data_IF_128989478238
#
_entry.id   IF_128989478238
#
_cell.length_a   1.000
_cell.length_b   1.000
_cell.length_c   1.000
_cell.angle_alpha   90.00
_cell.angle_beta   90.00
_cell.angle_gamma   90.00
#
_symmetry.space_group_name_H-M   'P 1'
#
loop_
_entity.id
_entity.type
_entity.pdbx_description
1 polymer ?
#
# COMPACT_ATOMS: atom_id res chain seq x y z
N UNK A 1 24.95 9.52 -77.59
CA UNK A 1 24.37 8.72 -76.88
C UNK A 1 25.74 7.42 -75.82
N UNK A 2 26.21 8.56 -75.12
CA UNK A 2 27.52 7.47 -73.98
C UNK A 2 27.31 8.44 -72.51
N UNK A 3 26.63 7.53 -71.51
CA UNK A 3 26.05 8.26 -70.06
C UNK A 3 25.43 7.92 -69.68
N UNK A 4 24.81 6.28 -69.60
CA UNK A 4 23.66 6.11 -68.66
C UNK A 4 24.12 4.57 -67.67
N UNK A 5 25.26 4.02 -68.14
CA UNK A 5 25.63 3.00 -67.18
C UNK A 5 26.71 3.34 -65.81
N UNK A 6 26.98 4.53 -66.25
CA UNK A 6 27.78 4.72 -64.23
C UNK A 6 26.62 4.68 -63.61
N UNK A 7 25.41 4.68 -63.39
CA UNK A 7 23.96 4.72 -61.53
C UNK A 7 23.80 3.90 -61.28
N UNK A 8 24.35 2.75 -61.64
CA UNK A 8 23.66 1.00 -61.26
C UNK A 8 24.47 0.20 -60.88
N UNK A 9 26.01 0.99 -60.47
CA UNK A 9 26.46 0.47 -59.37
C UNK A 9 26.70 0.92 -58.35
N UNK A 10 26.04 1.97 -58.21
CA UNK A 10 26.42 2.86 -56.58
C UNK A 10 25.21 2.09 -55.49
N UNK A 11 24.39 1.08 -56.14
CA UNK A 11 23.26 1.32 -55.37
C UNK A 11 22.93 -0.31 -54.86
N UNK A 12 24.19 -1.40 -55.47
CA UNK A 12 24.39 -2.61 -54.59
C UNK A 12 25.24 -2.74 -53.41
N UNK A 13 25.78 -1.91 -52.88
CA UNK A 13 26.87 -2.12 -52.18
C UNK A 13 26.56 -0.72 -50.57
N UNK A 14 25.14 -0.57 -50.60
CA UNK A 14 24.67 0.06 -49.20
C UNK A 14 23.76 -1.25 -48.74
N UNK A 15 23.65 -1.96 -49.24
CA UNK A 15 23.05 -3.21 -48.54
C UNK A 15 24.22 -4.38 -47.66
N UNK A 16 25.04 -3.90 -47.35
CA UNK A 16 26.06 -5.04 -47.01
C UNK A 16 26.56 -4.39 -45.63
N UNK A 17 26.79 -3.88 -44.91
CA UNK A 17 26.50 -2.98 -43.63
C UNK A 17 26.02 -2.55 -42.52
N UNK A 18 24.46 -3.47 -42.79
CA UNK A 18 23.55 -3.79 -41.89
C UNK A 18 23.82 -4.79 -41.02
N UNK A 19 24.37 -5.54 -40.71
CA UNK A 19 24.75 -7.39 -40.16
C UNK A 19 25.46 -6.55 -38.79
N UNK A 20 25.13 -6.92 -37.75
CA UNK A 20 25.73 -6.99 -36.67
C UNK A 20 25.54 -5.00 -36.42
N UNK A 21 24.90 -5.08 -34.72
CA UNK A 21 24.40 -5.18 -33.47
C UNK A 21 23.11 -4.42 -33.44
N UNK A 22 21.70 -5.02 -33.33
CA UNK A 22 20.75 -5.31 -32.14
C UNK A 22 21.58 -6.00 -31.08
N UNK A 23 21.69 -5.31 -30.12
CA UNK A 23 22.12 -5.82 -28.46
C UNK A 23 20.73 -7.10 -28.68
N UNK A 24 21.45 -8.11 -27.48
CA UNK A 24 20.87 -9.28 -27.03
C UNK A 24 19.61 -8.05 -25.97
N UNK A 25 18.70 -6.96 -26.08
CA UNK A 25 17.81 -7.00 -24.99
C UNK A 25 17.20 -8.26 -24.45
N UNK A 26 17.70 -8.41 -22.86
CA UNK A 26 16.98 -9.71 -22.88
C UNK A 26 15.86 -9.42 -21.94
N UNK A 27 14.93 -9.94 -22.87
CA UNK A 27 13.77 -10.64 -22.96
C UNK A 27 14.01 -11.82 -21.53
N UNK A 28 14.61 -11.29 -20.87
CA UNK A 28 13.84 -12.02 -19.40
C UNK A 28 12.19 -11.67 -19.30
N UNK A 29 11.29 -12.58 -20.09
CA UNK A 29 10.15 -13.41 -19.42
C UNK A 29 10.37 -13.40 -18.01
N UNK A 30 9.63 -12.21 -17.42
CA UNK A 30 9.73 -12.42 -15.83
C UNK A 30 8.72 -13.85 -16.07
N UNK A 31 9.08 -14.95 -15.61
CA UNK A 31 8.27 -16.20 -15.42
C UNK A 31 7.05 -15.65 -14.31
N UNK A 32 5.77 -14.94 -15.03
CA UNK A 32 4.75 -14.97 -14.13
C UNK A 32 4.41 -15.74 -12.98
N UNK A 33 5.43 -16.06 -11.61
CA UNK A 33 4.92 -16.50 -10.62
C UNK A 33 3.15 -16.05 -10.53
N UNK A 34 2.60 -17.20 -10.34
CA UNK A 34 1.57 -16.80 -10.06
C UNK A 34 1.46 -16.11 -8.60
N UNK A 35 0.69 -14.66 -8.75
CA UNK A 35 0.69 -13.36 -7.47
C UNK A 35 1.06 -14.29 -6.34
N UNK A 36 -0.50 -14.88 -6.30
CA UNK A 36 -0.68 -15.23 -4.96
C UNK A 36 0.33 -16.35 -4.67
N UNK A 37 1.11 -16.94 -5.03
CA UNK A 37 2.23 -18.00 -4.42
C UNK A 37 3.65 -16.91 -4.08
N UNK A 38 3.55 -15.77 -4.81
CA UNK A 38 4.50 -14.94 -4.11
C UNK A 38 4.66 -14.47 -2.28
N UNK A 39 3.26 -13.71 -2.06
CA UNK A 39 3.11 -13.27 -1.12
C UNK A 39 1.77 -13.53 -0.48
N UNK A 40 1.49 -13.60 0.63
CA UNK A 40 0.28 -13.71 1.82
C UNK A 40 -0.24 -13.01 2.32
N UNK A 41 -0.88 -12.46 3.19
CA UNK A 41 -1.35 -11.86 4.35
C UNK A 41 -1.56 -12.66 4.75
N UNK A 42 -1.69 -13.03 6.20
CA UNK A 42 -1.69 -13.92 7.26
C UNK A 42 -2.67 -13.40 8.41
N UNK A 43 -2.12 -11.84 8.47
CA UNK A 43 -3.39 -11.45 9.34
C UNK A 43 -3.31 -9.54 9.40
N UNK A 44 -4.57 -9.37 9.64
CA UNK A 44 -4.87 -7.64 9.94
C UNK A 44 -5.49 -7.50 11.04
N UNK A 45 -4.66 -6.40 11.27
CA UNK A 45 -5.39 -6.03 12.58
C UNK A 45 -7.09 -5.48 12.66
N UNK A 46 -7.78 -6.43 13.72
CA UNK A 46 -9.04 -6.27 13.83
C UNK A 46 -9.54 -5.19 14.03
N UNK A 47 -10.62 -4.39 14.01
CA UNK A 47 -11.33 -3.36 14.42
C UNK A 47 -11.66 -3.20 15.78
N UNK A 48 -12.22 -2.23 16.43
CA UNK A 48 -12.44 -1.81 17.25
C UNK A 48 -11.07 -1.15 18.71
N UNK A 49 -11.24 -2.17 19.37
CA UNK A 49 -9.66 -2.27 20.35
C UNK A 49 -8.38 -2.56 19.76
N UNK A 50 -8.38 -3.81 19.25
CA UNK A 50 -7.30 -3.78 18.75
C UNK A 50 -6.29 -2.78 17.77
N UNK A 51 -7.02 -1.64 16.96
CA UNK A 51 -6.42 -0.79 16.47
C UNK A 51 -5.98 0.37 17.37
N UNK A 52 -6.42 0.27 19.08
CA UNK A 52 -5.85 1.10 19.52
C UNK A 52 -4.56 1.02 20.39
N UNK A 53 -3.51 1.68 20.39
CA UNK A 53 -2.27 1.46 21.25
C UNK A 53 -1.91 2.42 21.87
N UNK A 54 -1.24 2.47 23.58
CA UNK A 54 -0.99 3.83 23.95
C UNK A 54 0.80 3.54 23.35
N UNK A 55 1.19 5.05 23.33
CA UNK A 55 2.59 4.95 23.55
C UNK A 55 3.60 3.96 24.56
N UNK A 56 4.52 3.99 24.41
CA UNK A 56 5.24 3.59 25.72
C UNK A 56 5.92 4.98 26.40
N UNK A 57 5.49 4.78 27.74
CA UNK A 57 5.41 6.21 28.46
C UNK A 57 6.73 6.11 29.08
N UNK A 58 8.19 6.47 28.85
CA UNK A 58 9.39 6.63 30.42
C UNK A 58 8.70 7.34 31.15
N UNK A 59 8.85 6.84 32.52
CA UNK A 59 8.62 7.65 34.12
C UNK A 59 7.53 7.54 34.46
N UNK A 60 7.28 7.77 35.40
CA UNK A 60 5.53 8.01 36.37
C UNK A 60 5.21 9.22 36.40
N UNK A 61 5.35 10.07 36.11
CA UNK A 61 4.73 11.50 35.53
C UNK A 61 4.25 11.68 34.15
N UNK A 62 3.64 10.93 33.12
CA UNK A 62 3.30 11.35 32.33
C UNK A 62 1.95 11.86 31.85
N UNK A 63 1.30 12.85 31.62
CA UNK A 63 0.04 13.10 30.94
C UNK A 63 -0.64 11.57 30.58
N UNK A 64 -2.07 11.67 30.59
CA UNK A 64 -2.63 10.41 30.35
C UNK A 64 -2.50 10.28 28.92
N UNK A 65 -1.62 8.79 28.77
CA UNK A 65 -1.38 8.19 27.44
C UNK A 65 -2.97 7.78 26.29
N UNK A 66 -2.56 8.99 25.36
CA UNK A 66 -4.00 8.62 24.60
C UNK A 66 -3.48 7.75 23.61
N UNK A 67 -4.33 7.12 23.18
CA UNK A 67 -4.77 6.35 22.13
C UNK A 67 -4.22 6.73 21.04
N UNK A 68 -3.51 5.75 20.13
CA UNK A 68 -3.16 5.90 18.90
C UNK A 68 -3.84 4.90 17.90
N UNK A 69 -3.79 5.15 16.55
CA UNK A 69 -5.08 3.95 15.81
C UNK A 69 -3.76 3.14 15.00
N UNK A 70 -3.41 2.24 15.59
CA UNK A 70 -2.28 2.16 14.73
C UNK A 70 -2.89 -0.01 14.14
N UNK A 71 -2.07 0.39 12.99
CA UNK A 71 -2.83 -0.62 11.97
C UNK A 71 -1.75 -1.36 11.65
N UNK A 72 -1.42 -2.87 11.48
CA UNK A 72 -0.54 -3.66 11.13
C UNK A 72 -0.55 -4.83 10.02
N UNK A 73 -0.12 -5.08 9.14
CA UNK A 73 -0.70 -6.12 8.67
C UNK A 73 0.50 -7.34 8.46
N UNK A 74 0.39 -8.15 9.06
CA UNK A 74 1.75 -9.34 8.82
C UNK A 74 1.50 -10.28 7.77
N UNK A 75 2.32 -10.17 7.01
CA UNK A 75 2.68 -11.49 5.89
C UNK A 75 3.96 -12.72 5.54
N UNK A 76 4.03 -13.70 4.72
CA UNK A 76 4.59 -14.74 3.98
C UNK A 76 5.01 -14.18 2.94
N UNK A 77 6.68 -14.11 2.63
CA UNK A 77 7.06 -14.04 1.13
C UNK A 77 7.98 -15.89 0.85
N UNK A 78 7.18 -16.01 -0.36
CA UNK A 78 7.89 -17.30 -0.68
C UNK A 78 8.86 -16.99 -1.99
N UNK A 79 9.15 -16.06 -2.38
CA UNK A 79 10.67 -15.96 -3.08
C UNK A 79 11.79 -15.30 -2.48
N UNK A 80 13.01 -16.02 -2.45
CA UNK A 80 13.89 -15.82 -1.75
C UNK A 80 14.34 -14.71 -1.46
N UNK A 81 13.94 -13.61 -2.60
CA UNK A 81 14.51 -12.17 -1.76
C UNK A 81 13.13 -11.46 -3.24
N UNK A 82 12.81 -10.16 -2.16
CA UNK A 82 11.58 -9.11 -3.41
C UNK A 82 12.48 -7.81 -3.44
N UNK A 83 12.92 -7.30 -4.62
CA UNK A 83 13.29 -5.89 -4.98
C UNK A 83 12.82 -4.74 -4.43
N UNK A 84 11.65 -4.86 -4.70
CA UNK A 84 10.78 -3.57 -4.45
C UNK A 84 9.12 -4.53 -4.09
N UNK A 85 8.75 -4.13 -2.86
CA UNK A 85 6.67 -4.12 -2.84
C UNK A 85 6.64 -3.13 -2.24
N UNK A 86 5.47 -2.64 -2.86
CA UNK A 86 4.69 -1.04 -2.54
C UNK A 86 3.42 -1.77 -1.52
N UNK A 87 3.11 -1.10 -0.35
CA UNK A 87 2.14 -1.55 0.41
C UNK A 87 1.04 0.11 0.51
N UNK A 88 -0.25 -0.39 0.21
CA UNK A 88 -0.94 0.59 -0.04
C UNK A 88 -1.70 0.77 1.15
N UNK A 89 -1.94 1.55 1.99
CA UNK A 89 -2.94 1.24 3.69
C UNK A 89 -4.18 1.89 3.11
N UNK A 90 -5.33 1.48 3.21
CA UNK A 90 -6.33 2.95 2.92
C UNK A 90 -7.37 2.80 4.35
N UNK A 91 -7.60 3.33 5.20
CA UNK A 91 -8.32 3.27 6.59
C UNK A 91 -9.33 4.47 6.45
N UNK A 92 -10.61 4.36 7.06
CA UNK A 92 -11.73 4.79 6.95
C UNK A 92 -12.21 4.88 8.26
N UNK A 93 -12.58 6.01 9.21
CA UNK A 93 -12.59 6.35 10.21
C UNK A 93 -14.49 7.48 10.17
N UNK A 94 -15.28 6.84 11.34
CA UNK A 94 -16.53 7.47 11.43
C UNK A 94 -17.08 8.40 12.86
N UNK A 95 -17.23 9.36 12.43
CA UNK A 95 -17.48 10.19 13.51
C UNK A 95 -18.70 10.83 13.40
N UNK A 96 -20.06 10.04 14.10
CA UNK A 96 -21.36 10.76 13.64
C UNK A 96 -22.18 11.83 14.22
N UNK A 97 -20.96 12.64 15.03
CA UNK A 97 -21.14 13.95 15.72
C UNK A 97 -20.72 15.04 14.89
N UNK A 98 -20.12 14.82 13.65
CA UNK A 98 -19.94 15.87 12.64
C UNK A 98 -21.06 16.45 12.17
N UNK A 99 -21.24 18.04 12.74
CA UNK A 99 -21.68 19.13 12.09
C UNK A 99 -22.00 19.14 10.24
N UNK A 100 -22.58 18.30 9.73
CA UNK A 100 -22.94 18.62 8.23
C UNK A 100 -23.39 19.55 7.88
N UNK A 101 -23.76 20.48 8.58
CA UNK A 101 -24.44 21.51 8.46
C UNK A 101 -22.75 22.56 8.54
N UNK A 102 -21.50 22.32 8.90
CA UNK A 102 -20.44 22.98 8.86
C UNK A 102 -20.51 22.56 7.08
N UNK A 103 -20.63 21.62 6.44
CA UNK A 103 -19.90 21.28 5.60
C UNK A 103 -18.81 20.15 6.06
N UNK A 104 -18.77 19.33 6.93
CA UNK A 104 -17.95 18.75 7.72
C UNK A 104 -18.89 17.03 7.16
N UNK A 105 -17.88 16.16 6.62
CA UNK A 105 -18.54 14.53 6.30
C UNK A 105 -18.29 13.77 7.55
N UNK A 106 -19.27 12.81 7.93
CA UNK A 106 -18.87 11.73 8.68
C UNK A 106 -18.29 10.64 8.50
N UNK A 107 -17.69 10.21 7.61
CA UNK A 107 -16.55 9.26 6.82
C UNK A 107 -15.54 10.09 6.50
N UNK A 108 -13.89 9.71 7.32
CA UNK A 108 -12.90 10.37 6.46
C UNK A 108 -12.16 8.98 5.87
N UNK A 109 -11.46 8.95 4.63
CA UNK A 109 -10.83 8.39 4.54
C UNK A 109 -9.33 8.99 3.86
N UNK A 110 -8.46 8.17 4.61
CA UNK A 110 -7.46 7.92 4.80
C UNK A 110 -6.34 7.44 3.90
N UNK A 111 -5.17 7.51 3.19
CA UNK A 111 -4.51 6.46 2.12
C UNK A 111 -3.30 6.74 2.65
N UNK A 112 -1.99 5.85 2.42
CA UNK A 112 -0.58 6.06 1.96
C UNK A 112 -0.17 4.64 1.75
N UNK A 113 0.52 5.07 0.83
CA UNK A 113 1.39 4.00 0.06
C UNK A 113 3.09 4.07 0.84
N UNK A 114 3.04 2.95 1.00
CA UNK A 114 4.98 2.67 1.73
C UNK A 114 5.54 1.65 1.06
N UNK A 115 6.68 2.22 0.23
CA UNK A 115 7.68 0.90 -0.01
C UNK A 115 8.61 0.39 0.28
N UNK A 116 9.01 -0.91 0.09
CA UNK A 116 9.78 -1.77 0.82
C UNK A 116 10.61 -2.37 0.26
N UNK A 117 12.00 -2.40 0.41
CA UNK A 117 12.99 -2.96 -0.48
C UNK A 117 14.03 -4.20 0.12
N UNK A 118 14.49 -5.25 -0.76
CA UNK A 118 15.33 -6.08 -0.07
C UNK A 118 14.78 -7.24 0.64
N UNK A 119 13.13 -7.40 0.77
CA UNK A 119 12.97 -8.33 1.18
C UNK A 119 13.00 -9.62 1.48
N UNK A 120 13.54 -10.58 2.21
CA UNK A 120 13.61 -12.26 1.94
C UNK A 120 12.66 -12.44 2.36
N UNK A 121 12.50 -13.76 1.75
CA UNK A 121 12.11 -15.14 1.95
C UNK A 121 11.79 -15.58 3.57
N UNK A 122 10.40 -15.80 4.19
CA UNK A 122 10.38 -15.35 5.44
C UNK A 122 8.83 -15.58 5.46
N UNK A 123 8.92 -15.68 7.20
CA UNK A 123 7.19 -15.39 7.76
C UNK A 123 7.40 -14.44 8.53
N UNK A 124 6.04 -13.83 9.00
CA UNK A 124 5.92 -12.55 10.20
C UNK A 124 6.38 -11.20 9.91
N UNK A 125 6.63 -11.24 8.52
CA UNK A 125 7.20 -9.97 7.78
C UNK A 125 5.81 -8.57 8.55
N UNK A 126 6.43 -7.65 9.05
CA UNK A 126 5.19 -6.25 9.44
C UNK A 126 5.51 -5.34 8.25
N UNK A 127 4.20 -5.24 8.33
CA UNK A 127 3.87 -3.50 7.79
C UNK A 127 2.91 -2.70 8.27
N UNK A 128 3.04 -1.88 8.43
CA UNK A 128 1.95 -0.72 9.62
C UNK A 128 1.81 0.70 9.29
N UNK A 129 0.86 1.13 9.63
CA UNK A 129 0.72 2.26 9.12
C UNK A 129 -0.03 3.34 10.72
N UNK A 130 -0.09 4.30 10.88
CA UNK A 130 -0.23 5.02 12.47
C UNK A 130 -0.97 6.30 12.21
N UNK A 131 -2.79 6.16 12.74
CA UNK A 131 -3.32 7.68 13.03
C UNK A 131 -2.56 8.11 14.59
N UNK A 132 -2.54 9.04 14.38
CA UNK A 132 -2.49 10.72 15.72
C UNK A 132 -4.02 10.17 16.59
N UNK A 133 -3.58 10.40 17.92
CA UNK A 133 -4.62 10.72 18.71
C UNK A 133 -5.35 11.63 18.33
N UNK A 134 -5.17 12.94 18.04
CA UNK A 134 -6.02 13.79 17.86
C UNK A 134 -6.62 13.70 15.64
N UNK A 135 -6.23 12.41 15.35
CA UNK A 135 -6.81 12.33 14.56
C UNK A 135 -8.08 11.69 14.88
N UNK A 136 -8.03 10.77 15.19
CA UNK A 136 -8.93 9.61 16.44
C UNK A 136 -9.96 10.70 16.80
N UNK A 137 -9.41 11.50 18.34
CA UNK A 137 -10.19 12.23 18.42
C UNK A 137 -11.28 13.34 17.58
N UNK A 138 -10.64 13.98 16.62
CA UNK A 138 -11.16 14.30 15.43
C UNK A 138 -12.05 13.90 14.47
N UNK A 139 -12.05 12.86 14.27
CA UNK A 139 -12.89 11.90 13.11
C UNK A 139 -13.03 10.49 13.55
N UNK A 140 -12.97 9.95 14.74
CA UNK A 140 -13.61 8.75 15.33
C UNK A 140 -12.86 7.76 15.08
N UNK A 141 -13.10 6.44 15.80
CA UNK A 141 -12.65 5.39 15.68
C UNK A 141 -12.32 4.60 14.21
N UNK A 142 -11.39 4.08 14.07
CA UNK A 142 -11.59 3.55 12.83
C UNK A 142 -12.46 2.35 12.45
N UNK A 143 -12.99 1.96 11.37
CA UNK A 143 -14.42 1.46 11.28
C UNK A 143 -14.11 0.85 9.73
N UNK A 144 -12.96 0.96 9.00
CA UNK A 144 -12.66 0.07 7.89
C UNK A 144 -11.05 -0.08 7.76
N UNK A 145 -10.19 -1.06 6.78
CA UNK A 145 -9.01 -1.53 6.88
C UNK A 145 -8.84 -1.87 5.97
N UNK A 146 -8.02 -1.42 4.16
CA UNK A 146 -7.99 -2.21 3.31
C UNK A 146 -6.48 -2.01 3.39
N UNK A 147 -5.91 -3.09 1.95
CA UNK A 147 -4.38 -3.66 2.47
C UNK A 147 -4.42 -3.72 1.01
N UNK A 148 -3.30 -3.00 0.16
CA UNK A 148 -2.98 -3.78 -1.06
C UNK A 148 -1.64 -3.94 -1.76
N UNK A 149 -1.24 -5.24 -1.52
CA UNK A 149 0.55 -5.30 -2.11
C UNK A 149 0.71 -5.13 -3.15
N UNK A 150 1.66 -4.52 -3.90
CA UNK A 150 2.02 -4.47 -5.00
C UNK A 150 3.17 -4.60 -5.62
N UNK A 151 4.10 -5.19 -6.41
CA UNK A 151 4.62 -5.87 -6.92
C UNK A 151 5.10 -5.26 -8.71
N UNK A 152 6.04 -4.65 -9.02
CA UNK A 152 6.42 -4.46 -10.00
C UNK A 152 4.96 -3.38 -10.74
N UNK A 153 4.17 -2.43 -9.98
CA UNK A 153 2.65 -1.84 -9.92
C UNK A 153 1.24 -2.86 -10.22
N UNK A 154 1.65 -4.05 -10.00
CA UNK A 154 0.42 -4.99 -10.09
C UNK A 154 0.27 -5.52 -8.31
N UNK A 155 -1.19 -6.10 -8.66
CA UNK A 155 -1.63 -6.38 -7.17
C UNK A 155 -1.04 -7.79 -6.73
N UNK A 156 -0.49 -8.00 -6.20
CA UNK A 156 0.20 -9.30 -5.62
C UNK A 156 -1.07 -10.13 -4.42
N UNK A 157 -1.26 -8.99 -3.44
CA UNK A 157 -2.14 -9.58 -2.91
C UNK A 157 -2.88 -8.09 -1.37
N UNK A 158 -4.00 -8.97 -1.23
CA UNK A 158 -5.13 -7.83 -1.10
C UNK A 158 -6.19 -8.22 0.50
N UNK A 159 -6.70 -7.39 1.78
CA UNK A 159 -7.14 -7.92 2.42
C UNK A 159 -8.12 -6.73 2.76
N UNK A 160 -9.02 -6.79 3.58
CA UNK A 160 -9.24 -5.54 4.41
C UNK A 160 -10.89 -6.12 5.26
N UNK A 161 -11.30 -5.55 6.33
CA UNK A 161 -11.77 -5.83 6.87
C UNK A 161 -12.42 -4.25 7.24
N UNK A 162 -13.90 -4.44 7.45
CA UNK A 162 -15.29 -3.42 7.92
C UNK A 162 -15.75 -3.59 9.10
N UNK A 163 -16.43 -2.58 9.70
CA UNK A 163 -17.29 -2.48 10.50
C UNK A 163 -18.81 -2.56 10.15
N UNK A 164 -19.49 -4.17 11.33
CA UNK A 164 -20.71 -4.53 10.54
C UNK A 164 -21.70 -3.42 10.83
N UNK A 165 -21.68 -2.27 11.18
CA UNK A 165 -22.15 -0.93 11.49
C UNK A 165 -22.07 -0.22 10.47
N UNK A 166 -21.48 -0.02 9.37
CA UNK A 166 -21.17 0.73 8.48
C UNK A 166 -21.27 0.20 7.22
N UNK A 167 -20.73 -1.10 7.33
CA UNK A 167 -20.86 -1.96 5.39
C UNK A 167 -21.96 -2.98 6.19
N UNK A 168 -22.88 -3.10 4.81
CA UNK A 168 -23.85 -3.91 5.51
C UNK A 168 -24.02 -5.72 5.21
N UNK A 169 -23.29 -5.73 4.27
CA UNK A 169 -22.98 -7.39 3.90
C UNK A 169 -21.44 -7.77 4.12
N UNK A 170 -21.07 -9.09 3.78
CA UNK A 170 -19.66 -9.32 4.57
C UNK A 170 -18.96 -8.91 3.01
N UNK A 171 -19.45 -9.03 1.82
CA UNK A 171 -18.97 -8.82 0.30
C UNK A 171 -18.04 -7.41 0.63
N UNK A 172 -19.09 -6.49 0.91
CA UNK A 172 -18.72 -5.30 1.20
C UNK A 172 -17.59 -5.26 2.28
N UNK A 173 -17.95 -5.06 3.25
CA UNK A 173 -16.38 -5.64 4.39
C UNK A 173 -15.51 -5.77 4.10
N UNK A 174 -15.36 -7.17 3.33
CA UNK A 174 -14.61 -7.56 2.63
C UNK A 174 -13.95 -7.18 1.43
N UNK A 175 -14.23 -6.10 1.46
CA UNK A 175 -13.86 -5.52 -0.14
C UNK A 175 -13.90 -3.96 -0.67
N UNK A 176 -14.85 -2.99 0.70
CA UNK A 176 -15.68 -1.74 0.69
C UNK A 176 -14.85 -0.57 0.14
N UNK A 177 -13.34 -1.08 -0.03
CA UNK A 177 -11.99 0.29 -0.18
C UNK A 177 -12.25 -0.25 -1.82
N UNK A 178 -12.55 -0.61 -2.16
CA UNK A 178 -11.96 -0.82 -4.42
C UNK A 178 -14.00 -0.63 -4.26
N UNK A 179 -14.82 -0.15 -3.75
CA UNK A 179 -16.85 0.18 -3.89
C UNK A 179 -16.76 1.56 -3.78
N UNK A 180 -16.34 2.11 -5.36
CA UNK A 180 -16.50 3.41 -5.61
C UNK A 180 -17.68 4.33 -5.10
N UNK A 181 -18.68 3.53 -4.74
CA UNK A 181 -20.08 4.26 -4.09
C UNK A 181 -20.02 4.03 -2.61
N UNK A 182 -18.67 3.54 -2.05
CA UNK A 182 -18.09 3.76 -0.32
C UNK A 182 -17.62 5.10 -0.69
N UNK A 183 -16.56 4.94 -1.47
CA UNK A 183 -15.04 5.63 -1.38
C UNK A 183 -15.46 6.80 -1.80
N UNK A 184 -16.15 7.10 -2.98
CA UNK A 184 -16.35 8.57 -3.79
C UNK A 184 -18.05 8.93 -2.93
N UNK A 185 -18.82 8.34 -2.15
CA UNK A 185 -19.24 8.69 -1.37
C UNK A 185 -19.42 10.57 -1.04
N UNK A 186 -21.20 11.06 -1.27
CA UNK A 186 -21.26 12.47 -0.77
C UNK A 186 -20.65 12.40 0.88
N UNK A 187 -20.78 11.33 1.79
CA UNK A 187 -20.55 11.36 2.86
C UNK A 187 -18.87 10.97 3.65
N UNK A 188 -18.06 10.94 2.43
CA UNK A 188 -16.49 10.81 2.52
C UNK A 188 -15.96 11.83 2.35
N UNK A 189 -15.20 12.30 2.74
CA UNK A 189 -13.44 13.25 3.02
C UNK A 189 -12.61 12.40 2.96
N UNK A 190 -11.76 12.66 1.85
CA UNK A 190 -10.55 12.64 1.54
C UNK A 190 -9.36 13.14 2.17
N UNK A 191 -8.45 12.17 2.88
CA UNK A 191 -7.52 13.04 3.56
C UNK A 191 -6.08 12.78 3.36
N UNK A 192 -4.99 13.64 3.28
CA UNK A 192 -3.68 13.22 2.95
C UNK A 192 -2.84 13.43 3.94
N UNK A 193 -1.79 12.96 4.61
CA UNK A 193 -0.73 12.76 5.41
C UNK A 193 -1.49 13.37 6.83
N UNK A 194 -2.39 12.34 6.99
CA UNK A 194 -3.00 11.99 8.54
C UNK A 194 -2.25 10.57 8.78
N UNK A 195 -2.20 9.50 7.76
CA UNK A 195 -1.32 8.63 8.23
C UNK A 195 -0.57 8.27 8.11
N UNK A 196 0.22 7.59 8.93
CA UNK A 196 2.12 7.71 9.16
C UNK A 196 2.42 6.56 9.14
N UNK A 197 3.48 6.19 8.52
CA UNK A 197 4.16 5.03 8.57
C UNK A 197 4.60 5.06 10.04
N UNK A 198 4.18 3.45 10.17
CA UNK A 198 4.76 2.88 11.67
C UNK A 198 6.25 2.74 12.30
N UNK A 199 7.37 3.11 11.27
CA UNK A 199 8.64 3.14 11.04
C UNK A 199 8.91 4.70 11.39
N UNK A 200 8.20 5.40 11.29
CA UNK A 200 8.48 7.31 11.15
C UNK A 200 7.74 7.69 12.47
N UNK A 201 7.30 6.89 13.53
CA UNK A 201 6.53 6.87 14.44
C UNK A 201 7.60 6.51 15.73
N UNK A 202 6.85 7.05 16.88
CA UNK A 202 7.25 6.35 18.34
C UNK A 202 7.00 4.98 18.35
N UNK A 203 6.10 4.49 17.50
CA UNK A 203 6.56 2.61 17.42
C UNK A 203 7.17 2.04 16.96
N UNK A 204 8.22 2.81 15.68
CA UNK A 204 9.23 2.21 15.13
C UNK A 204 10.12 1.89 16.07
N UNK A 205 10.37 2.00 17.47
CA UNK A 205 11.33 1.27 18.36
C UNK A 205 10.51 -0.17 19.37
N UNK A 206 9.28 -0.32 19.07
CA UNK A 206 8.65 -1.28 19.07
C UNK A 206 8.51 -2.65 18.39
N UNK A 207 9.50 -3.40 18.59
CA UNK A 207 9.64 -4.51 17.84
C UNK A 207 10.80 -4.75 15.91
N UNK A 208 11.51 -3.70 16.11
CA UNK A 208 12.29 -3.06 15.10
C UNK A 208 12.45 -4.00 14.17
N UNK A 209 12.78 -5.27 14.83
CA UNK A 209 13.77 -6.80 13.68
C UNK A 209 12.20 -7.39 12.67
N UNK A 210 11.02 -7.08 13.44
CA UNK A 210 9.56 -7.24 12.19
C UNK A 210 9.06 -6.62 11.46
N UNK A 211 9.17 -5.53 11.91
CA UNK A 211 8.89 -4.47 10.39
C UNK A 211 10.05 -4.26 8.99
N UNK A 212 9.53 -4.24 8.01
CA UNK A 212 9.90 -3.82 6.70
C UNK A 212 10.14 -2.10 6.96
N UNK A 213 11.63 -1.72 6.78
CA UNK A 213 11.79 -0.20 6.67
C UNK A 213 11.40 0.12 5.04
N UNK A 214 10.35 1.04 5.36
CA UNK A 214 9.74 2.05 4.23
C UNK A 214 10.94 2.81 4.19
N UNK A 215 11.06 3.15 2.71
CA UNK A 215 11.96 5.01 2.19
C UNK A 215 11.58 5.26 1.45
#
# INVERSE_FOLDING_TARGET
MKNVKKHIIALALLCIYAAFSFNNVFAQAAASQSSSQVLRIKNITKLGRDTLQRAPTIGSRSPRAKDWGVIDVEFDTAAEWLDEVSVTFTVMTFNPKVNVRDGEKPMSLFSTTSSFKNISAGRGHKAGVVLLPSTLERYGPVVGIGVQFYLGGQIIAEEGIGDASVFKDQAQRAAWWKISEITDSPNVQKREGFLLERTKTIFALVDPDSYEVSH
#
